data_IF_266079365328
#
_entry.id   IF_266079365328
#
_cell.length_a   1.000
_cell.length_b   1.000
_cell.length_c   1.000
_cell.angle_alpha   90.00
_cell.angle_beta   90.00
_cell.angle_gamma   90.00
#
_symmetry.space_group_name_H-M   'P 1'
#
loop_
_entity.id
_entity.type
_entity.pdbx_description
1 polymer ?
#
# COMPACT_ATOMS: atom_id res chain seq x y z
N UNK A 1 17.28 24.08 -12.83
CA UNK A 1 17.40 23.97 -11.31
C UNK A 1 16.02 23.81 -10.11
N UNK A 2 15.25 24.84 -10.37
CA UNK A 2 13.75 24.90 -9.54
C UNK A 2 13.24 23.53 -9.22
N UNK A 3 12.81 23.08 -10.19
CA UNK A 3 12.10 22.11 -10.85
C UNK A 3 12.47 20.28 -9.73
N UNK A 4 13.98 20.55 -9.93
CA UNK A 4 14.13 19.15 -9.28
C UNK A 4 14.59 19.57 -8.19
N UNK A 5 14.91 21.10 -7.44
CA UNK A 5 14.61 21.13 -5.93
C UNK A 5 13.82 20.84 -5.62
N UNK A 6 12.36 21.29 -5.94
CA UNK A 6 11.20 21.05 -5.75
C UNK A 6 10.70 19.43 -5.29
N UNK A 7 11.10 18.55 -6.41
CA UNK A 7 11.22 16.93 -6.56
C UNK A 7 11.79 16.40 -5.48
N UNK A 8 12.98 16.42 -5.50
CA UNK A 8 13.79 15.97 -4.56
C UNK A 8 13.23 16.03 -3.21
N UNK A 9 13.11 17.49 -3.08
CA UNK A 9 12.52 18.53 -1.73
C UNK A 9 11.02 17.64 -1.55
N UNK A 10 10.20 17.10 -2.41
CA UNK A 10 9.30 16.50 -2.03
C UNK A 10 9.35 14.78 -1.58
N UNK A 11 10.15 13.88 -1.96
CA UNK A 11 10.46 13.30 -2.26
C UNK A 11 11.55 12.89 -0.59
N UNK A 12 11.83 13.93 -0.41
CA UNK A 12 12.55 13.99 1.33
C UNK A 12 11.27 13.99 2.21
N UNK A 13 10.12 14.99 2.04
CA UNK A 13 9.31 15.75 2.94
C UNK A 13 8.46 14.44 2.88
N UNK A 14 8.29 13.96 1.83
CA UNK A 14 7.53 12.54 2.38
C UNK A 14 7.67 10.93 2.68
N UNK A 15 9.22 11.02 2.40
CA UNK A 15 10.13 10.01 3.49
C UNK A 15 10.50 10.35 4.82
N UNK A 16 10.63 12.20 5.13
CA UNK A 16 10.25 12.76 6.72
C UNK A 16 8.97 12.36 7.25
N UNK A 17 7.88 12.35 6.59
CA UNK A 17 6.44 12.51 6.59
C UNK A 17 5.88 11.19 7.22
N UNK A 18 6.38 9.88 5.87
CA UNK A 18 6.08 8.90 6.26
C UNK A 18 6.66 8.18 7.78
N UNK A 19 8.12 8.21 7.26
CA UNK A 19 9.15 7.83 9.00
C UNK A 19 8.17 8.70 9.69
N UNK A 20 8.10 9.83 10.02
CA UNK A 20 7.15 10.45 11.28
C UNK A 20 6.02 9.98 11.82
N UNK A 21 5.41 9.34 10.42
CA UNK A 21 3.71 8.72 10.94
C UNK A 21 4.16 7.11 11.22
N UNK A 22 5.70 6.42 10.90
CA UNK A 22 5.61 5.11 11.73
C UNK A 22 6.44 5.19 12.65
N UNK A 23 7.41 6.37 13.02
CA UNK A 23 7.88 6.37 14.34
C UNK A 23 7.44 7.07 15.20
N UNK A 24 6.67 8.64 15.01
CA UNK A 24 5.93 9.54 15.64
C UNK A 24 4.41 8.44 16.72
N UNK A 25 3.74 8.12 15.58
CA UNK A 25 3.80 6.79 16.09
C UNK A 25 4.99 5.55 16.83
N UNK A 26 4.81 6.13 18.09
CA UNK A 26 5.24 4.38 18.44
C UNK A 26 4.38 3.13 18.58
N UNK A 27 4.30 2.94 16.65
CA UNK A 27 3.53 1.66 16.20
C UNK A 27 4.37 0.66 16.82
N UNK A 28 4.81 0.00 18.12
CA UNK A 28 4.25 -0.88 19.09
C UNK A 28 3.39 -1.24 18.38
N UNK A 29 2.41 -2.45 17.25
CA UNK A 29 1.65 -3.11 17.45
C UNK A 29 1.28 -3.56 19.07
N UNK A 30 0.29 -2.74 20.03
CA UNK A 30 0.42 -2.31 21.28
C UNK A 30 -0.03 -4.00 21.80
N UNK A 31 1.42 -4.51 22.07
CA UNK A 31 0.69 -5.96 22.93
C UNK A 31 -0.61 -6.67 21.85
N UNK A 32 -1.21 -5.84 21.18
CA UNK A 32 -2.80 -5.59 21.06
C UNK A 32 -2.81 -6.92 19.65
N UNK A 33 -1.97 -7.78 19.70
CA UNK A 33 -2.19 -9.62 18.55
C UNK A 33 -3.59 -9.75 18.26
N UNK A 34 -4.38 -9.29 17.48
CA UNK A 34 -5.83 -9.83 17.70
C UNK A 34 -5.68 -11.12 17.85
N UNK A 35 -6.46 -12.08 18.86
CA UNK A 35 -6.06 -13.34 19.17
C UNK A 35 -7.45 -14.20 18.43
N UNK A 36 -8.46 -13.61 18.26
CA UNK A 36 -9.51 -14.25 17.79
C UNK A 36 -9.28 -14.07 16.13
N UNK A 37 -10.33 -15.17 15.53
CA UNK A 37 -10.78 -14.63 13.86
C UNK A 37 -11.05 -13.33 13.25
N UNK A 38 -12.15 -13.43 14.65
CA UNK A 38 -13.50 -12.47 14.51
C UNK A 38 -12.07 -11.03 14.87
N UNK A 39 -11.34 -10.65 15.34
CA UNK A 39 -10.81 -9.18 15.59
C UNK A 39 -9.15 -9.43 14.59
N UNK A 40 -8.67 -10.43 13.58
CA UNK A 40 -7.93 -10.47 12.87
C UNK A 40 -8.53 -10.24 11.42
N UNK A 41 -9.95 -10.37 11.38
CA UNK A 41 -10.79 -10.19 10.17
C UNK A 41 -11.05 -8.92 10.34
N UNK A 42 -11.30 -7.88 11.23
CA UNK A 42 -11.79 -6.93 11.51
C UNK A 42 -10.84 -5.99 11.46
N UNK A 43 -9.43 -6.00 12.04
CA UNK A 43 -8.29 -5.51 11.87
C UNK A 43 -7.69 -5.23 10.24
N UNK A 44 -7.72 -6.34 9.33
CA UNK A 44 -7.37 -6.66 8.08
C UNK A 44 -8.62 -5.55 7.53
N UNK A 45 -10.08 -5.71 7.66
CA UNK A 45 -10.96 -4.80 7.23
C UNK A 45 -10.71 -3.56 7.31
N UNK A 46 -10.33 -2.97 8.06
CA UNK A 46 -10.06 -1.61 8.43
C UNK A 46 -8.86 -1.01 8.24
N UNK A 47 -7.92 -2.07 7.92
CA UNK A 47 -6.62 -0.95 6.99
C UNK A 47 -7.61 -1.06 5.76
N UNK A 48 -8.03 -1.68 4.83
CA UNK A 48 -8.60 -1.96 3.76
C UNK A 48 -9.54 -0.84 3.70
N UNK A 49 -10.39 -0.50 4.51
CA UNK A 49 -11.32 0.87 4.45
C UNK A 49 -10.50 1.99 4.30
N UNK A 50 -9.45 1.98 5.22
CA UNK A 50 -8.67 3.06 5.24
C UNK A 50 -7.52 3.23 4.08
N UNK A 51 -7.30 2.14 3.44
CA UNK A 51 -6.11 2.47 2.23
C UNK A 51 -7.25 2.82 1.13
N UNK A 52 -8.87 2.72 1.12
CA UNK A 52 -9.54 2.56 -0.07
C UNK A 52 -10.31 4.29 0.33
N UNK A 53 -10.28 4.68 1.21
CA UNK A 53 -10.46 6.12 1.66
C UNK A 53 -9.41 7.13 1.32
N UNK A 54 -7.88 6.87 1.51
CA UNK A 54 -7.07 6.84 0.75
C UNK A 54 -6.75 7.03 -0.97
N UNK A 55 -7.11 5.87 -1.30
CA UNK A 55 -7.29 5.98 -2.87
C UNK A 55 -8.26 6.95 -3.32
N UNK A 56 -9.44 7.17 -2.71
CA UNK A 56 -10.30 7.92 -2.82
C UNK A 56 -9.98 9.45 -2.68
N UNK A 57 -9.15 9.63 -1.62
CA UNK A 57 -9.10 11.24 -1.04
C UNK A 57 -7.53 11.56 -2.68
N UNK A 58 -6.81 10.72 -2.25
CA UNK A 58 -5.75 10.88 -3.30
C UNK A 58 -5.99 11.24 -4.69
N UNK A 59 -6.93 10.45 -5.43
CA UNK A 59 -7.79 10.85 -6.66
C UNK A 59 -8.02 12.13 -6.65
N UNK A 60 -8.95 12.51 -5.89
CA UNK A 60 -9.58 13.88 -5.58
C UNK A 60 -8.50 15.27 -5.41
N UNK A 61 -7.05 15.00 -4.84
CA UNK A 61 -6.28 16.25 -4.83
C UNK A 61 -5.07 16.04 -5.26
N UNK A 62 -4.90 14.77 -5.65
CA UNK A 62 -3.62 15.08 -6.40
C UNK A 62 -3.36 15.13 -7.95
N UNK A 63 -2.39 15.89 -8.85
CA UNK A 63 -2.16 15.26 -10.01
C UNK A 63 -2.13 13.97 -10.48
N UNK A 64 -2.77 13.26 -11.54
CA UNK A 64 -2.99 11.83 -12.14
C UNK A 64 -2.01 11.21 -12.30
N UNK A 65 -0.62 11.67 -12.69
CA UNK A 65 0.51 10.87 -12.39
C UNK A 65 0.53 10.20 -11.43
N UNK A 66 0.94 11.64 -10.19
CA UNK A 66 0.74 11.23 -8.93
C UNK A 66 -0.04 9.93 -8.65
N UNK A 67 -1.22 9.82 -8.70
CA UNK A 67 -2.30 9.58 -8.35
C UNK A 67 -1.83 7.40 -9.03
N UNK A 68 -1.59 7.59 -10.44
CA UNK A 68 -1.29 6.48 -10.90
C UNK A 68 -0.63 5.91 -10.13
N UNK A 69 1.05 6.70 -9.91
CA UNK A 69 2.30 6.62 -9.63
C UNK A 69 1.63 5.36 -7.58
N UNK A 70 0.98 6.33 -7.18
CA UNK A 70 0.34 5.26 -5.64
C UNK A 70 -0.71 4.19 -6.13
N UNK A 71 -1.24 4.56 -6.83
CA UNK A 71 -2.06 3.09 -7.18
C UNK A 71 -0.98 2.10 -7.85
N UNK A 72 0.04 2.11 -8.54
CA UNK A 72 1.11 0.91 -9.24
C UNK A 72 2.13 0.66 -7.97
N UNK A 73 2.05 1.97 -7.04
CA UNK A 73 2.75 1.19 -5.61
C UNK A 73 2.34 0.40 -4.73
N UNK A 74 1.10 0.70 -4.43
CA UNK A 74 -0.03 -0.07 -3.64
C UNK A 74 0.06 -0.99 -3.99
N UNK A 75 -0.43 -1.47 -5.82
CA UNK A 75 0.04 -2.67 -6.01
C UNK A 75 0.96 -3.67 -5.91
N UNK A 76 2.22 -2.88 -6.35
CA UNK A 76 3.16 -3.63 -5.84
C UNK A 76 3.62 -4.01 -4.70
N UNK A 77 3.19 -3.37 -3.37
CA UNK A 77 2.99 -3.98 -1.89
C UNK A 77 2.63 -5.09 -1.83
N UNK A 78 1.12 -4.84 -2.45
CA UNK A 78 0.36 -6.52 -1.67
C UNK A 78 0.33 -7.74 -2.65
N UNK A 79 1.29 -7.29 -3.90
CA UNK A 79 1.51 -8.25 -4.36
C UNK A 79 3.34 -8.80 -3.99
N UNK A 80 4.21 -8.15 -4.54
CA UNK A 80 5.81 -8.49 -4.30
C UNK A 80 5.90 -8.47 -2.79
N UNK A 81 5.52 -7.91 -2.04
CA UNK A 81 5.66 -8.28 -0.42
C UNK A 81 5.18 -9.45 0.16
N UNK A 82 3.80 -10.07 -0.36
CA UNK A 82 3.07 -10.78 0.21
C UNK A 82 3.93 -12.22 -0.83
N UNK A 83 4.38 -12.14 -2.10
CA UNK A 83 5.05 -13.33 -2.88
C UNK A 83 6.21 -13.66 -2.08
N UNK A 84 6.91 -12.81 -2.30
CA UNK A 84 8.33 -12.52 -1.51
C UNK A 84 8.80 -12.49 -0.33
N UNK A 85 8.33 -11.83 0.61
CA UNK A 85 8.20 -11.67 1.87
C UNK A 85 7.72 -12.82 2.51
N UNK A 86 6.10 -13.37 2.46
CA UNK A 86 5.52 -13.84 2.71
C UNK A 86 5.62 -15.61 2.66
N UNK A 87 5.45 -15.79 1.57
CA UNK A 87 5.77 -17.04 0.73
C UNK A 87 6.94 -17.63 0.31
N UNK A 88 7.97 -16.71 -0.02
CA UNK A 88 9.70 -17.18 -0.45
C UNK A 88 10.01 -17.30 1.02
N UNK A 89 10.22 -15.89 1.73
CA UNK A 89 10.94 -15.73 2.76
C UNK A 89 10.06 -16.28 4.46
N UNK A 90 8.80 -16.51 4.40
CA UNK A 90 8.50 -16.30 5.33
C UNK A 90 8.67 -15.90 6.68
N UNK A 91 9.24 -14.42 6.26
CA UNK A 91 9.47 -13.83 7.13
C UNK A 91 8.15 -13.18 8.39
N UNK A 92 6.72 -12.90 7.80
CA UNK A 92 6.07 -12.43 8.45
C UNK A 92 4.82 -13.30 7.60
N UNK A 93 3.17 -13.55 8.46
CA UNK A 93 2.41 -13.88 8.05
C UNK A 93 1.62 -12.31 7.86
N UNK A 94 0.25 -12.16 7.16
CA UNK A 94 -1.03 -11.39 7.51
C UNK A 94 -1.37 -11.17 8.89
N UNK A 95 -1.86 -12.87 8.85
CA UNK A 95 -2.62 -13.66 9.76
C UNK A 95 -2.00 -15.20 10.15
N UNK A 96 -1.36 -15.28 11.06
CA UNK A 96 -0.94 -16.71 12.10
C UNK A 96 -1.70 -17.58 11.72
N UNK A 97 -3.17 -17.51 10.95
CA UNK A 97 -4.09 -18.61 11.00
C UNK A 97 -3.93 -19.47 9.54
N UNK A 98 -5.00 -20.67 9.23
CA UNK A 98 -5.47 -20.82 7.94
C UNK A 98 -5.56 -20.31 7.12
N UNK A 99 -6.26 -19.23 7.59
CA UNK A 99 -7.18 -18.12 6.84
C UNK A 99 -6.05 -17.08 5.90
N UNK A 100 -5.19 -17.49 5.98
CA UNK A 100 -3.87 -16.19 5.66
C UNK A 100 -3.53 -17.81 4.18
N UNK A 101 -3.69 -18.30 3.91
CA UNK A 101 -4.00 -19.83 2.91
C UNK A 101 -4.88 -19.03 1.91
N UNK A 102 -5.73 -18.67 2.00
CA UNK A 102 -7.41 -17.25 1.17
C UNK A 102 -6.84 -16.41 1.30
N UNK A 103 -7.02 -15.44 1.95
CA UNK A 103 -6.59 -14.26 2.39
C UNK A 103 -4.87 -13.45 1.12
N UNK A 104 -4.36 -13.93 1.15
CA UNK A 104 -2.69 -13.95 1.00
C UNK A 104 -2.99 -14.04 -0.66
N UNK A 105 -3.23 -15.29 -0.86
CA UNK A 105 -3.72 -15.07 -2.66
C UNK A 105 -4.45 -14.19 -2.82
N UNK A 106 -5.36 -13.52 -2.69
CA UNK A 106 -7.05 -12.46 -3.23
C UNK A 106 -5.97 -11.66 -2.99
N UNK A 107 -5.15 -10.88 -1.76
CA UNK A 107 -4.49 -10.21 -2.21
C UNK A 107 -3.54 -9.78 -3.05
N UNK A 108 -2.36 -10.60 -3.25
CA UNK A 108 -1.95 -10.78 -4.18
C UNK A 108 -2.54 -10.30 -5.17
N UNK A 109 -3.66 -10.91 -6.01
CA UNK A 109 -4.69 -10.98 -7.27
C UNK A 109 -4.64 -9.17 -7.20
N UNK A 110 -5.52 -8.78 -6.14
CA UNK A 110 -5.46 -7.36 -6.25
C UNK A 110 -4.25 -6.80 -6.08
N UNK A 111 -3.42 -6.86 -5.39
CA UNK A 111 -2.03 -5.98 -5.95
C UNK A 111 -1.61 -6.05 -7.31
N UNK A 112 -1.68 -7.23 -8.32
CA UNK A 112 -1.23 -7.43 -9.86
C UNK A 112 -2.76 -6.65 -10.47
N UNK A 113 -3.92 -6.88 -10.07
CA UNK A 113 -4.81 -6.03 -11.06
C UNK A 113 -4.95 -4.51 -10.47
N UNK A 114 -4.23 -3.84 -8.93
CA UNK A 114 -3.74 -2.22 -9.10
C UNK A 114 -2.57 -1.82 -9.94
N UNK A 115 -2.00 -2.71 -9.88
CA UNK A 115 -0.56 -2.49 -10.60
C UNK A 115 -0.72 -2.77 -12.19
N UNK A 116 -1.44 -3.10 -12.51
CA UNK A 116 -1.85 -3.68 -14.18
C UNK A 116 -2.47 -2.21 -14.71
N UNK A 117 -3.81 -1.99 -13.48
CA UNK A 117 -4.54 -0.55 -13.71
C UNK A 117 -4.10 0.57 -13.71
N UNK A 118 -3.37 0.74 -12.65
CA UNK A 118 -2.13 1.69 -12.60
C UNK A 118 -1.26 2.21 -13.81
N UNK A 119 -0.31 1.43 -14.13
CA UNK A 119 0.01 1.05 -15.45
C UNK A 119 -0.75 1.48 -16.47
N UNK A 120 -1.72 0.83 -16.94
CA UNK A 120 -2.53 1.29 -18.04
C UNK A 120 -3.03 2.48 -18.21
N UNK A 121 -3.11 2.98 -17.05
CA UNK A 121 -4.25 4.65 -16.98
C UNK A 121 -3.19 5.89 -17.05
N UNK A 122 -1.10 5.40 -16.42
CA UNK A 122 -0.67 6.42 -16.90
C UNK A 122 -0.05 6.28 -18.21
N UNK A 123 0.07 5.04 -19.26
CA UNK A 123 0.42 5.15 -20.30
C UNK A 123 -0.38 5.61 -21.16
N UNK A 124 -2.06 5.57 -20.97
CA UNK A 124 -3.12 6.64 -21.83
C UNK A 124 -2.57 7.68 -21.33
N UNK A 125 -2.90 8.10 -20.12
CA UNK A 125 -2.38 9.48 -19.74
C UNK A 125 -1.20 10.55 -20.54
N UNK A 126 0.19 9.72 -20.79
CA UNK A 126 0.77 10.17 -21.59
C UNK A 126 0.64 10.02 -23.33
N UNK A 127 0.11 8.95 -23.22
CA UNK A 127 0.06 9.45 -25.02
C UNK A 127 -1.08 10.10 -25.15
N UNK A 128 -2.16 10.80 -24.67
CA UNK A 128 -3.14 11.94 -24.49
C UNK A 128 -2.90 13.10 -24.33
N UNK A 129 -1.47 13.78 -24.00
CA UNK A 129 -0.89 15.09 -23.58
C UNK A 129 0.29 15.15 -24.27
#
# INVERSE_FOLDING_TARGET
MKRWLQRTGGVFLGYAFAELLLHAARASAYGLKAQTLAGKLGALLFGVAVLAGCIVWLKRRFPRSFYHGFIVSTGLFFSFDIVTFHWIFGLHRITDGPEANVLEPILVAAGCFLLVRGLRDELRFQNNN
#
